data_IF_640006962043
#
_entry.id   IF_640006962043
#
_cell.length_a   1.000
_cell.length_b   1.000
_cell.length_c   1.000
_cell.angle_alpha   90.00
_cell.angle_beta   90.00
_cell.angle_gamma   90.00
#
_symmetry.space_group_name_H-M   'P 1'
#
loop_
_entity.id
_entity.type
_entity.pdbx_description
1 polymer ?
#
# COMPACT_ATOMS: atom_id res chain seq x y z
N UNK A 1 57.35 42.30 -5.37
CA UNK A 1 56.45 42.98 -4.29
C UNK A 1 54.87 42.60 -4.67
N UNK A 2 54.25 41.58 -4.66
CA UNK A 2 52.86 41.57 -5.10
C UNK A 2 52.55 41.04 -4.14
N UNK A 3 51.12 42.04 -3.33
CA UNK A 3 50.18 42.05 -2.85
C UNK A 3 49.28 40.66 -2.47
N UNK A 4 49.25 40.15 -0.96
CA UNK A 4 48.63 38.30 -1.09
C UNK A 4 47.54 38.84 -0.29
N UNK A 5 46.79 39.76 -0.76
CA UNK A 5 45.67 39.79 0.02
C UNK A 5 44.12 40.25 -0.92
N UNK A 6 44.07 40.00 -2.06
CA UNK A 6 42.91 40.46 -3.01
C UNK A 6 43.15 39.15 -4.02
N UNK A 7 42.97 38.03 -3.14
CA UNK A 7 42.61 36.53 -3.99
C UNK A 7 42.64 35.81 -2.92
N UNK A 8 41.79 35.72 -1.44
CA UNK A 8 40.95 34.88 -0.94
C UNK A 8 39.19 35.32 -0.78
N UNK A 9 39.20 36.39 -1.50
CA UNK A 9 37.85 37.25 -0.77
C UNK A 9 36.70 36.68 -2.08
N UNK A 10 37.24 36.29 -3.15
CA UNK A 10 36.29 36.00 -4.36
C UNK A 10 36.46 34.29 -4.67
N UNK A 11 37.00 33.93 -3.85
CA UNK A 11 36.52 31.90 -4.12
C UNK A 11 35.61 31.93 -2.62
N UNK A 12 35.01 32.33 -1.60
CA UNK A 12 33.89 32.47 -0.43
C UNK A 12 32.83 32.44 -1.24
N UNK A 13 32.51 33.70 -1.93
CA UNK A 13 31.59 33.89 -2.74
C UNK A 13 31.08 33.18 -3.94
N UNK A 14 31.52 32.36 -4.17
CA UNK A 14 31.01 30.97 -5.32
C UNK A 14 30.72 29.86 -5.17
N UNK A 15 30.32 29.07 -3.66
CA UNK A 15 30.04 27.91 -3.30
C UNK A 15 29.00 27.82 -2.22
N UNK A 16 28.34 29.19 -1.93
CA UNK A 16 26.98 28.97 -1.26
C UNK A 16 25.77 29.29 -2.75
N UNK A 17 25.81 29.04 -3.65
CA UNK A 17 25.07 29.13 -4.37
C UNK A 17 24.49 27.45 -5.49
N UNK A 18 25.33 26.47 -5.05
CA UNK A 18 24.88 25.29 -5.75
C UNK A 18 23.99 24.18 -4.86
N UNK A 19 23.65 24.74 -3.39
CA UNK A 19 23.65 23.59 -2.58
C UNK A 19 21.82 23.77 -1.97
N UNK A 20 21.40 24.66 -3.02
CA UNK A 20 19.90 24.91 -2.81
C UNK A 20 18.84 24.63 -3.42
N UNK A 21 19.18 23.69 -4.78
CA UNK A 21 18.07 23.04 -5.97
C UNK A 21 18.30 21.81 -5.97
N UNK A 22 18.32 21.15 -5.49
CA UNK A 22 17.69 19.54 -5.69
C UNK A 22 16.25 19.88 -4.98
N UNK A 23 15.53 20.57 -5.19
CA UNK A 23 14.00 20.47 -5.50
C UNK A 23 13.87 18.58 -5.07
N UNK A 24 13.65 18.52 -3.58
CA UNK A 24 12.42 17.37 -3.16
C UNK A 24 11.68 16.88 -4.58
N UNK A 25 12.01 15.97 -4.82
CA UNK A 25 11.73 14.53 -4.72
C UNK A 25 11.33 14.30 -3.11
N UNK A 26 10.82 14.75 -1.93
CA UNK A 26 10.15 14.53 -0.85
C UNK A 26 9.68 12.99 -1.36
N UNK A 27 10.32 11.61 -0.97
CA UNK A 27 9.37 10.53 -0.55
C UNK A 27 8.59 10.56 0.32
N UNK A 28 7.05 11.38 0.05
CA UNK A 28 6.16 11.54 0.98
C UNK A 28 5.83 10.26 1.57
N UNK A 29 6.12 10.10 2.53
CA UNK A 29 4.98 8.91 3.44
C UNK A 29 3.95 9.57 3.89
N UNK A 30 2.88 8.56 4.00
CA UNK A 30 1.92 8.70 4.56
C UNK A 30 0.67 7.80 4.88
N UNK A 31 -0.52 8.25 5.62
CA UNK A 31 -1.48 6.98 6.02
C UNK A 31 -2.57 8.02 5.50
N UNK A 32 -3.75 7.18 4.90
CA UNK A 32 -5.05 7.38 4.29
C UNK A 32 -5.94 6.50 5.17
N UNK A 33 -7.02 7.26 6.18
CA UNK A 33 -8.28 6.31 6.18
C UNK A 33 -9.26 6.51 5.23
N UNK A 34 -9.78 5.59 4.55
CA UNK A 34 -10.89 5.40 3.50
C UNK A 34 -11.85 4.54 4.74
N UNK A 35 -13.02 5.32 4.71
CA UNK A 35 -14.15 4.45 4.60
C UNK A 35 -15.14 4.31 3.56
N UNK A 36 -15.48 2.76 3.48
CA UNK A 36 -16.34 2.11 2.21
C UNK A 36 -17.72 1.86 2.77
N UNK A 37 -18.23 1.15 2.27
CA UNK A 37 -19.88 0.58 1.81
C UNK A 37 -19.94 -0.40 0.80
N UNK A 38 -20.17 -1.20 0.96
CA UNK A 38 -20.72 -2.32 -0.12
C UNK A 38 -22.46 -2.18 -0.36
N UNK A 39 -22.19 -2.47 -2.20
CA UNK A 39 -24.22 -2.15 -2.63
C UNK A 39 -24.58 -3.45 -2.33
N UNK A 40 -24.31 -4.64 -1.47
CA UNK A 40 -24.97 -6.28 -0.65
C UNK A 40 -24.78 -5.80 0.81
N UNK A 41 -26.23 -6.10 1.27
CA UNK A 41 -25.98 -5.73 2.97
C UNK A 41 -25.44 -6.74 3.44
N UNK A 42 -24.19 -6.90 4.45
CA UNK A 42 -23.37 -7.34 4.89
C UNK A 42 -22.22 -7.83 4.48
N UNK A 43 -22.38 -7.22 2.89
CA UNK A 43 -20.95 -7.55 2.14
C UNK A 43 -19.30 -7.37 2.75
N UNK A 44 -18.52 -7.86 2.10
CA UNK A 44 -17.45 -8.48 2.73
C UNK A 44 -16.72 -7.20 2.02
N UNK A 45 -16.12 -6.08 3.44
CA UNK A 45 -15.15 -5.05 3.28
C UNK A 45 -16.07 -3.97 3.57
N UNK A 46 -16.86 -3.93 3.97
CA UNK A 46 -17.90 -2.87 4.60
C UNK A 46 -17.18 -1.87 5.71
N UNK A 47 -15.92 -2.01 5.92
CA UNK A 47 -15.57 -1.65 6.97
C UNK A 47 -14.44 -0.02 6.42
N UNK A 48 -13.98 -0.19 7.83
CA UNK A 48 -12.41 1.20 7.54
C UNK A 48 -11.30 0.30 6.29
N UNK A 49 -11.04 1.43 5.80
CA UNK A 49 -9.51 0.62 5.09
C UNK A 49 -8.43 1.33 5.69
N UNK A 50 -7.52 1.18 5.96
CA UNK A 50 -6.29 1.88 6.27
C UNK A 50 -4.75 1.70 5.47
N UNK A 51 -4.45 2.31 4.86
CA UNK A 51 -3.44 2.78 3.98
C UNK A 51 -2.11 3.22 4.54
N UNK A 52 -0.97 2.48 4.50
CA UNK A 52 0.52 3.43 4.58
C UNK A 52 1.07 3.13 3.04
N UNK A 53 1.73 4.32 2.89
CA UNK A 53 2.54 4.17 2.02
C UNK A 53 4.21 5.21 2.56
N UNK A 54 5.44 4.57 2.16
CA UNK A 54 6.53 5.23 2.06
C UNK A 54 7.86 5.69 0.91
N UNK A 55 6.53 5.65 -0.45
CA UNK A 55 7.74 5.75 -1.56
C UNK A 55 7.84 4.88 -2.37
N UNK A 56 8.32 3.72 -1.61
CA UNK A 56 8.64 2.71 -2.38
C UNK A 56 7.86 1.20 -1.50
N UNK A 57 7.02 1.60 -0.56
CA UNK A 57 5.67 0.47 0.03
C UNK A 57 4.77 1.00 0.16
N UNK A 58 3.42 -0.17 0.15
CA UNK A 58 2.35 0.07 0.56
C UNK A 58 1.70 -1.17 1.44
N UNK A 59 1.02 -0.47 2.40
CA UNK A 59 0.53 -1.91 3.24
C UNK A 59 -1.10 -1.59 3.14
N UNK A 60 -1.70 -2.05 2.98
CA UNK A 60 -3.24 -1.82 3.09
C UNK A 60 -3.62 -2.85 4.10
N UNK A 61 -4.73 -2.15 5.51
CA UNK A 61 -5.56 -2.85 6.31
C UNK A 61 -6.59 -2.82 6.07
N UNK A 62 -7.72 -3.79 6.35
CA UNK A 62 -9.23 -3.89 5.72
C UNK A 62 -9.78 -4.74 6.88
N UNK A 63 -10.57 -3.86 7.62
CA UNK A 63 -11.82 -4.49 8.36
C UNK A 63 -12.57 -5.17 7.61
N UNK A 64 -13.26 -6.62 7.64
CA UNK A 64 -14.24 -6.87 6.92
C UNK A 64 -15.71 -6.39 6.94
N UNK A 65 -15.78 -6.02 8.67
CA UNK A 65 -17.16 -5.56 9.07
C UNK A 65 -16.66 -3.98 9.81
N UNK A 66 -17.69 -3.49 10.21
CA UNK A 66 -17.33 -2.05 11.11
C UNK A 66 -16.62 -2.79 12.49
N UNK A 67 -16.53 -3.64 12.92
CA UNK A 67 -16.13 -3.95 14.00
C UNK A 67 -14.41 -4.14 13.75
N UNK A 68 -13.54 -3.27 14.31
CA UNK A 68 -12.33 -2.86 14.52
C UNK A 68 -11.79 -4.38 15.10
N UNK A 69 -11.73 -5.11 14.76
CA UNK A 69 -11.20 -6.75 15.28
C UNK A 69 -10.23 -6.69 14.42
N UNK A 70 -8.76 -6.31 14.97
CA UNK A 70 -7.23 -6.85 14.54
C UNK A 70 -7.32 -7.99 13.79
N UNK A 71 -7.89 -9.10 14.98
CA UNK A 71 -7.54 -10.61 13.94
C UNK A 71 -8.10 -10.90 12.89
N UNK A 72 -9.40 -9.90 12.61
CA UNK A 72 -9.97 -10.45 10.96
C UNK A 72 -9.82 -9.39 9.97
N UNK A 73 -8.65 -8.46 10.26
CA UNK A 73 -8.81 -8.04 9.32
C UNK A 73 -7.85 -8.68 8.29
N UNK A 74 -7.55 -8.32 6.78
CA UNK A 74 -7.02 -8.55 5.65
C UNK A 74 -5.71 -7.51 5.85
N UNK A 75 -4.88 -7.97 5.43
CA UNK A 75 -3.60 -7.09 4.78
C UNK A 75 -2.70 -7.52 3.65
N UNK A 76 -2.71 -6.27 3.02
CA UNK A 76 -2.15 -6.91 1.92
C UNK A 76 -0.88 -5.10 2.02
N UNK A 77 0.30 -6.19 1.66
CA UNK A 77 1.67 -5.36 1.29
C UNK A 77 2.26 -5.77 0.27
N UNK A 78 2.49 -4.59 -0.65
CA UNK A 78 3.41 -4.34 -1.65
C UNK A 78 4.42 -3.80 -1.43
N UNK A 79 5.45 -4.51 -1.48
CA UNK A 79 6.93 -4.35 -1.49
C UNK A 79 7.62 -4.70 -2.64
N UNK A 80 7.55 -3.49 -3.43
CA UNK A 80 8.25 -3.73 -4.89
C UNK A 80 7.43 -4.34 -5.62
N UNK A 81 8.73 -5.81 -5.83
CA UNK A 81 7.70 -6.65 -6.91
C UNK A 81 7.27 -8.04 -6.13
N UNK A 82 7.00 -7.75 -4.67
CA UNK A 82 6.83 -8.93 -3.78
C UNK A 82 5.45 -8.24 -3.36
N UNK A 83 4.47 -9.56 -3.27
CA UNK A 83 2.58 -8.89 -2.47
C UNK A 83 3.04 -9.93 -1.83
N UNK A 84 2.58 -9.59 -0.46
CA UNK A 84 2.50 -10.61 0.74
C UNK A 84 0.75 -10.13 1.29
N UNK A 85 0.18 -11.12 1.13
CA UNK A 85 -1.22 -10.95 1.55
C UNK A 85 -1.93 -12.05 2.62
N UNK A 86 -1.54 -11.09 4.10
CA UNK A 86 -2.03 -11.80 5.07
C UNK A 86 -3.83 -11.66 5.54
N UNK A 87 -4.41 -13.13 5.96
CA UNK A 87 -5.61 -13.17 6.45
C UNK A 87 -6.24 -14.13 7.54
N UNK A 88 -7.11 -14.38 8.26
CA UNK A 88 -7.66 -15.15 9.06
C UNK A 88 -7.63 -16.33 8.33
N UNK A 89 -7.79 -17.54 8.64
CA UNK A 89 -7.84 -18.93 7.94
C UNK A 89 -7.65 -20.24 9.14
N UNK A 90 -8.56 -20.58 9.70
CA UNK A 90 -8.90 -21.89 10.46
C UNK A 90 -8.70 -21.08 11.95
N UNK A 91 -8.53 -19.87 12.36
CA UNK A 91 -8.50 -19.35 13.33
C UNK A 91 -7.02 -18.63 14.03
N UNK A 92 -6.49 -18.73 12.73
CA UNK A 92 -4.67 -18.32 12.97
C UNK A 92 -5.24 -17.64 11.40
N UNK A 93 -3.76 -16.47 11.84
CA UNK A 93 -3.03 -15.76 10.19
C UNK A 93 -2.18 -16.42 9.45
N UNK A 94 -2.48 -16.22 8.28
CA UNK A 94 -1.60 -16.73 7.60
C UNK A 94 -1.28 -15.58 5.84
N UNK A 95 -0.17 -15.76 5.94
CA UNK A 95 0.79 -14.64 5.10
C UNK A 95 0.83 -16.04 3.41
N UNK A 96 0.08 -15.13 2.59
CA UNK A 96 0.18 -15.44 0.84
C UNK A 96 1.46 -14.51 0.60
N UNK A 97 2.60 -15.00 0.04
CA UNK A 97 3.66 -14.93 -0.70
C UNK A 97 3.46 -14.55 -2.30
N UNK A 98 3.31 -14.01 -3.33
CA UNK A 98 3.93 -13.49 -4.57
C UNK A 98 4.34 -12.82 -5.09
N UNK A 99 5.08 -13.19 -6.56
CA UNK A 99 6.12 -12.41 -6.70
C UNK A 99 5.33 -12.27 -8.09
N UNK A 100 5.63 -10.61 -8.45
CA UNK A 100 5.33 -10.17 -9.63
C UNK A 100 6.41 -9.62 -10.71
N UNK A 101 6.71 -10.24 -11.86
CA UNK A 101 7.70 -9.37 -12.72
C UNK A 101 7.56 -8.05 -13.47
N UNK A 102 6.21 -7.52 -12.59
CA UNK A 102 6.43 -5.81 -13.02
C UNK A 102 6.53 -5.56 -11.82
N UNK A 103 6.60 -4.34 -11.55
CA UNK A 103 6.61 -3.35 -10.48
C UNK A 103 4.88 -3.08 -9.85
N UNK A 104 4.95 -3.67 -8.76
CA UNK A 104 3.14 -3.47 -8.27
C UNK A 104 2.93 -1.87 -7.82
N UNK A 105 1.67 -1.13 -7.42
CA UNK A 105 1.34 -0.12 -7.52
C UNK A 105 1.93 0.22 -6.03
N UNK A 106 2.06 1.77 -6.57
CA UNK A 106 2.71 2.68 -5.18
C UNK A 106 2.23 3.71 -4.86
N UNK A 107 1.88 4.20 -3.98
CA UNK A 107 1.52 5.54 -4.10
C UNK A 107 2.78 7.09 -4.37
N UNK A 108 2.32 7.66 -5.35
CA UNK A 108 3.35 8.23 -6.29
C UNK A 108 2.66 10.31 -6.26
N UNK A 109 3.32 11.25 -6.79
CA UNK A 109 3.04 12.23 -6.41
C UNK A 109 2.37 12.54 -7.91
N UNK A 110 1.25 13.23 -7.70
CA UNK A 110 0.80 14.22 -8.95
C UNK A 110 1.25 15.24 -9.24
N UNK A 111 0.80 15.81 -10.52
CA UNK A 111 1.36 17.16 -10.99
C UNK A 111 1.26 18.54 -9.98
N UNK A 112 0.50 18.45 -9.21
CA UNK A 112 0.44 19.04 -8.11
C UNK A 112 1.52 18.78 -6.65
N UNK A 113 2.07 17.90 -7.12
CA UNK A 113 2.78 17.47 -6.06
C UNK A 113 2.21 16.91 -4.29
N UNK A 114 1.35 16.55 -4.83
CA UNK A 114 0.61 15.96 -3.61
C UNK A 114 0.76 14.29 -3.49
N UNK A 115 0.62 13.21 -2.94
CA UNK A 115 1.01 11.61 -2.70
C UNK A 115 -0.77 11.35 -2.76
N UNK A 116 -1.02 10.87 -3.97
CA UNK A 116 -1.75 9.77 -4.27
C UNK A 116 -1.99 8.40 -4.48
N UNK A 117 -2.95 7.95 -3.77
CA UNK A 117 -3.11 6.39 -3.91
C UNK A 117 -2.92 5.96 -5.34
N UNK A 118 -2.57 4.88 -6.32
CA UNK A 118 -3.11 3.83 -6.86
C UNK A 118 -4.26 4.20 -7.27
N UNK A 119 -4.79 3.77 -8.63
CA UNK A 119 -5.86 3.33 -8.81
C UNK A 119 -5.98 1.20 -8.02
N UNK A 120 -7.50 1.32 -7.67
CA UNK A 120 -8.51 1.87 -7.57
C UNK A 120 -8.59 2.52 -6.67
N UNK A 121 -7.92 3.11 -5.77
CA UNK A 121 -8.31 3.82 -4.74
C UNK A 121 -8.69 5.90 -4.98
N UNK A 122 -9.31 6.02 -4.36
CA UNK A 122 -9.71 7.52 -4.79
C UNK A 122 -8.44 8.70 -5.10
N UNK A 123 -8.54 9.41 -5.88
CA UNK A 123 -7.18 10.31 -6.16
C UNK A 123 -6.95 11.21 -4.52
N UNK A 124 -8.43 11.84 -4.12
CA UNK A 124 -8.33 12.62 -3.12
C UNK A 124 -9.84 12.44 -2.21
N UNK A 125 -9.84 13.30 -1.12
CA UNK A 125 -10.76 13.42 0.07
C UNK A 125 -12.49 13.76 -0.55
N UNK A 126 -12.72 14.03 -1.63
CA UNK A 126 -13.59 14.77 -2.52
C UNK A 126 -14.03 13.84 -2.83
N UNK A 127 -13.21 12.66 -3.29
CA UNK A 127 -13.93 11.83 -4.25
C UNK A 127 -14.13 10.23 -4.07
N UNK A 128 -15.41 9.66 -4.38
CA UNK A 128 -15.54 8.32 -4.14
C UNK A 128 -14.84 7.71 -5.79
N UNK A 129 -14.55 6.27 -5.14
CA UNK A 129 -13.97 5.32 -5.98
C UNK A 129 -14.76 3.94 -5.97
N UNK A 130 -14.97 2.93 -7.20
CA UNK A 130 -15.40 1.56 -6.86
C UNK A 130 -14.08 0.92 -6.87
N UNK A 131 -14.02 0.01 -5.99
CA UNK A 131 -12.71 -1.48 -5.87
C UNK A 131 -13.46 -2.89 -6.34
N UNK A 132 -13.31 -3.33 -7.33
CA UNK A 132 -14.11 -4.65 -7.45
C UNK A 132 -13.36 -5.47 -6.30
N UNK A 133 -13.96 -6.12 -5.77
CA UNK A 133 -13.92 -6.94 -4.74
C UNK A 133 -14.13 -8.46 -4.91
N UNK A 134 -14.48 -9.28 -5.99
CA UNK A 134 -14.68 -10.12 -7.00
C UNK A 134 -15.58 -10.20 -7.78
N UNK A 135 -16.24 -11.61 -7.90
CA UNK A 135 -17.25 -11.83 -9.04
C UNK A 135 -18.41 -11.50 -8.30
N UNK A 136 -19.11 -10.11 -9.09
CA UNK A 136 -20.27 -9.54 -8.88
C UNK A 136 -20.43 -8.57 -7.27
N UNK A 137 -18.95 -8.56 -7.08
CA UNK A 137 -18.88 -7.71 -5.65
C UNK A 137 -18.23 -6.47 -6.36
N UNK A 138 -18.92 -5.45 -5.71
CA UNK A 138 -18.53 -3.79 -5.90
C UNK A 138 -18.50 -3.28 -4.58
N UNK A 139 -17.02 -2.62 -4.18
CA UNK A 139 -16.94 -1.57 -2.99
C UNK A 139 -17.21 -0.14 -2.94
N UNK A 140 -18.02 0.55 -3.10
CA UNK A 140 -17.21 1.73 -2.70
C UNK A 140 -16.70 2.17 -1.60
N UNK A 141 -15.49 3.19 -1.85
CA UNK A 141 -14.98 3.96 -0.55
C UNK A 141 -14.28 5.38 -1.25
N UNK A 142 -14.38 6.09 -0.19
CA UNK A 142 -13.44 7.53 0.01
C UNK A 142 -12.98 7.82 1.22
N UNK A 143 -11.96 8.66 0.72
CA UNK A 143 -10.94 9.16 1.51
C UNK A 143 -11.84 9.62 2.62
N UNK A 144 -11.39 9.53 4.01
CA UNK A 144 -11.98 10.39 5.36
C UNK A 144 -10.85 10.99 6.26
N UNK A 145 -9.43 10.60 5.70
CA UNK A 145 -8.08 11.28 6.40
C UNK A 145 -7.40 11.00 5.76
N UNK A 146 -5.65 11.72 5.59
CA UNK A 146 -5.04 11.89 5.00
C UNK A 146 -3.88 12.25 5.88
N UNK A 147 -2.78 11.89 6.48
CA UNK A 147 -2.19 12.73 7.37
C UNK A 147 -0.22 12.04 6.48
N UNK A 148 0.29 13.41 6.31
CA UNK A 148 1.35 13.31 5.66
C UNK A 148 2.35 13.04 7.03
N UNK A 149 3.42 11.69 6.63
CA UNK A 149 4.17 11.64 7.82
C UNK A 149 5.73 11.81 7.38
N UNK A 150 6.77 11.55 8.37
CA UNK A 150 8.31 11.89 8.51
C UNK A 150 8.69 10.09 7.82
N UNK A 151 9.42 10.17 6.64
CA UNK A 151 10.18 8.76 6.43
C UNK A 151 10.43 8.13 7.12
N UNK A 152 11.30 9.46 8.28
CA UNK A 152 12.22 8.82 9.84
C UNK A 152 11.28 7.83 10.69
N UNK A 153 10.16 7.74 10.31
CA UNK A 153 9.13 6.95 11.13
C UNK A 153 9.29 5.62 10.73
N UNK A 154 9.51 4.92 9.59
CA UNK A 154 9.73 4.05 8.79
C UNK A 154 11.02 3.50 8.93
N UNK A 155 12.21 4.06 9.09
CA UNK A 155 13.36 4.04 9.39
C UNK A 155 13.64 2.91 10.38
N UNK A 156 15.00 1.97 10.21
CA UNK A 156 15.45 1.25 11.64
C UNK A 156 15.26 2.44 12.75
N UNK A 157 14.65 1.74 14.09
CA UNK A 157 14.45 2.16 14.81
C UNK A 157 13.46 3.53 15.19
N UNK A 158 12.67 3.86 14.00
CA UNK A 158 11.78 4.79 14.14
C UNK A 158 10.62 4.36 14.95
N UNK A 159 9.43 5.10 14.99
CA UNK A 159 8.31 4.58 15.93
C UNK A 159 7.17 3.50 14.99
N UNK A 160 7.71 3.66 13.28
CA UNK A 160 7.11 2.72 13.00
C UNK A 160 7.65 1.65 11.61
N UNK A 161 8.93 1.31 12.28
CA UNK A 161 9.19 0.81 11.61
C UNK A 161 8.96 -0.52 10.95
N UNK A 162 8.30 -0.98 11.79
CA UNK A 162 7.56 -2.47 11.91
C UNK A 162 6.05 -2.68 10.78
N UNK A 163 5.79 -1.29 10.09
CA UNK A 163 4.51 -1.59 9.10
C UNK A 163 4.31 -2.06 8.00
N UNK A 164 5.81 -2.14 7.66
CA UNK A 164 5.68 -2.93 6.12
C UNK A 164 6.09 -4.32 6.58
N UNK A 165 6.40 -5.23 7.79
CA UNK A 165 6.26 -6.74 8.37
C UNK A 165 4.89 -6.59 8.54
N UNK A 166 4.77 -8.05 8.56
CA UNK A 166 3.83 -9.12 8.77
C UNK A 166 3.81 -9.32 10.50
N UNK A 167 3.32 -9.62 10.90
CA UNK A 167 3.39 -10.51 12.87
C UNK A 167 4.53 -11.57 12.50
N UNK A 168 5.53 -11.72 13.52
CA UNK A 168 6.35 -12.29 13.50
C UNK A 168 6.10 -13.69 13.75
N UNK A 169 4.52 -14.40 14.60
CA UNK A 169 4.26 -15.57 14.40
C UNK A 169 3.37 -15.92 13.16
N UNK A 170 3.18 -15.12 11.89
CA UNK A 170 2.60 -15.00 10.88
C UNK A 170 2.96 -16.02 9.83
N UNK A 171 2.88 -17.24 9.64
CA UNK A 171 3.20 -18.08 8.77
C UNK A 171 2.93 -17.59 7.55
N UNK A 172 4.40 -17.72 6.44
CA UNK A 172 4.33 -17.12 5.26
C UNK A 172 4.69 -18.17 4.14
N UNK A 173 4.00 -18.03 3.34
CA UNK A 173 4.45 -19.42 2.55
C UNK A 173 3.19 -19.14 0.96
N UNK A 174 4.22 -19.79 -0.29
CA UNK A 174 3.74 -19.42 -1.61
C UNK A 174 2.29 -20.10 -1.53
N UNK A 175 1.26 -19.66 -2.66
CA UNK A 175 0.30 -20.06 -3.03
C UNK A 175 0.27 -22.37 -3.22
N UNK A 176 1.25 -22.41 -3.83
CA UNK A 176 1.07 -23.47 -4.03
C UNK A 176 1.53 -24.73 -2.28
N UNK A 177 2.06 -23.73 -1.69
CA UNK A 177 2.53 -24.58 -0.63
C UNK A 177 1.06 -24.75 0.39
N UNK A 178 0.50 -23.49 0.21
CA UNK A 178 -0.80 -23.42 1.27
C UNK A 178 -1.60 -24.19 0.28
N UNK A 179 -1.93 -24.41 -0.83
CA UNK A 179 -3.29 -25.07 -1.29
C UNK A 179 -2.63 -26.91 -1.01
N UNK A 180 -1.57 -27.12 -1.45
CA UNK A 180 -0.92 -28.27 -0.94
C UNK A 180 -1.00 -28.76 0.59
N UNK A 181 -0.85 -27.88 1.18
CA UNK A 181 -0.89 -27.90 2.84
C UNK A 181 -2.06 -28.17 3.40
N UNK A 182 -3.37 -27.52 2.62
CA UNK A 182 -4.71 -27.81 3.11
C UNK A 182 -5.58 -28.49 2.23
N UNK A 183 -4.45 -29.15 1.25
CA UNK A 183 -5.54 -30.39 0.21
C UNK A 183 -6.63 -29.82 -0.23
N UNK A 184 -6.38 -28.32 -0.23
CA UNK A 184 -7.00 -27.80 -2.13
C UNK A 184 -6.93 -28.44 -3.21
N UNK A 185 -7.99 -28.83 -4.35
CA UNK A 185 -7.76 -28.94 -5.35
C UNK A 185 -7.65 -27.56 -5.81
N UNK A 186 -6.68 -27.45 -7.13
CA UNK A 186 -7.02 -26.30 -8.26
C UNK A 186 -8.39 -26.04 -8.40
N UNK A 187 -9.48 -24.93 -8.63
CA UNK A 187 -10.36 -25.25 -9.35
C UNK A 187 -9.98 -25.65 -10.74
N UNK A 188 -11.14 -26.71 -10.96
CA UNK A 188 -11.20 -27.49 -12.53
C UNK A 188 -11.84 -26.44 -13.02
N UNK A 189 -11.13 -25.89 -14.22
CA UNK A 189 -11.48 -24.94 -15.21
C UNK A 189 -12.33 -26.02 -15.99
N UNK A 190 -13.95 -26.04 -15.64
CA UNK A 190 -14.70 -26.16 -16.40
C UNK A 190 -14.84 -25.62 -17.75
N UNK A 191 -14.66 -26.33 -19.37
CA UNK A 191 -15.12 -25.91 -20.27
C UNK A 191 -15.94 -25.01 -20.08
N UNK A 192 -16.75 -23.44 -20.12
CA UNK A 192 -17.74 -23.56 -20.23
C UNK A 192 -18.62 -23.77 -21.23
N UNK A 193 -19.68 -24.81 -20.55
CA UNK A 193 -20.49 -25.36 -21.41
C UNK A 193 -21.75 -23.97 -22.09
N UNK A 194 -21.14 -23.08 -22.92
CA UNK A 194 -22.16 -22.45 -23.94
C UNK A 194 -22.78 -23.55 -24.31
N UNK A 195 -24.26 -23.65 -23.60
CA UNK A 195 -25.46 -24.24 -24.38
C UNK A 195 -26.38 -24.40 -23.44
N UNK A 196 -28.17 -24.33 -23.29
CA UNK A 196 -28.77 -23.41 -24.47
C UNK A 196 -29.76 -23.24 -23.69
N UNK A 197 -30.35 -21.75 -24.11
CA UNK A 197 -31.33 -21.04 -23.91
C UNK A 197 -33.13 -22.49 -23.78
N UNK A 198 -33.59 -22.47 -22.82
CA UNK A 198 -34.53 -22.81 -23.15
C UNK A 198 -35.44 -22.13 -21.56
#
# INVERSE_FOLDING_TARGET
MFDRTTMLTQWITGCVLAFCVSQLGQAQTGSWVLQGWSDVHDGYFAGKTEIYADGGRLKIVEWPRHEEDESQTLETFFLGQTVLKVFPWNGHRVGLVFESNKPLPRAENNVEGELVLPPPFPASPSQESEIPCGEGCVYHTRIVAFESLDESLFAPGGAMERTFLPDDDTPLMSKEEFMARHRMEPPIALPFVLGEKY
#
